data_IF_110504434265
#
_entry.id   IF_110504434265
#
_cell.length_a   1.000
_cell.length_b   1.000
_cell.length_c   1.000
_cell.angle_alpha   90.00
_cell.angle_beta   90.00
_cell.angle_gamma   90.00
#
_symmetry.space_group_name_H-M   'P 1'
#
loop_
_entity.id
_entity.type
_entity.pdbx_description
1 polymer ?
#
# COMPACT_ATOMS: atom_id res chain seq x y z
N UNK A 1 12.33 -12.50 -40.00
CA UNK A 1 11.58 -11.36 -40.19
C UNK A 1 11.23 -10.01 -39.49
N UNK A 2 10.31 -11.14 -38.39
CA UNK A 2 9.17 -10.49 -37.57
C UNK A 2 9.63 -10.19 -36.50
N UNK A 3 10.71 -11.18 -35.89
CA UNK A 3 11.35 -10.89 -34.52
C UNK A 3 12.58 -9.92 -34.28
N UNK A 4 12.78 -9.00 -35.34
CA UNK A 4 13.76 -8.44 -35.56
C UNK A 4 12.93 -7.22 -35.49
N UNK A 5 11.78 -6.91 -36.35
CA UNK A 5 10.71 -5.68 -36.18
C UNK A 5 10.20 -5.65 -34.83
N UNK A 6 9.56 -6.31 -34.12
CA UNK A 6 8.98 -6.53 -32.27
C UNK A 6 10.29 -5.70 -31.82
N UNK A 7 11.61 -6.55 -31.60
CA UNK A 7 12.71 -5.94 -31.11
C UNK A 7 12.93 -4.68 -30.89
N UNK A 8 13.00 -4.33 -32.28
CA UNK A 8 13.20 -2.83 -32.53
C UNK A 8 11.81 -1.56 -32.04
N UNK A 9 10.73 -1.95 -32.27
CA UNK A 9 9.93 -1.75 -31.31
C UNK A 9 10.23 -1.69 -30.55
N UNK A 10 10.10 -2.47 -29.76
CA UNK A 10 10.46 -2.29 -28.18
C UNK A 10 11.26 -1.46 -27.54
N UNK A 11 12.34 -1.48 -28.21
CA UNK A 11 13.51 -0.70 -28.09
C UNK A 11 13.20 0.82 -28.57
N UNK A 12 12.25 1.23 -29.76
CA UNK A 12 11.71 2.67 -29.61
C UNK A 12 10.64 3.27 -28.77
N UNK A 13 9.34 2.28 -28.27
CA UNK A 13 9.01 2.60 -27.01
C UNK A 13 9.47 2.46 -25.67
N UNK A 14 11.35 1.58 -25.23
CA UNK A 14 12.10 2.61 -24.01
C UNK A 14 12.33 3.61 -24.28
N UNK A 15 12.87 3.85 -25.36
CA UNK A 15 13.33 4.89 -25.70
C UNK A 15 12.62 6.48 -25.45
N UNK A 16 11.62 6.27 -25.85
CA UNK A 16 10.38 6.97 -25.78
C UNK A 16 9.71 7.45 -24.15
N UNK A 17 9.91 6.12 -23.87
CA UNK A 17 9.33 6.32 -22.15
C UNK A 17 10.38 6.95 -21.34
N UNK A 18 12.13 6.62 -21.85
CA UNK A 18 13.01 7.05 -20.97
C UNK A 18 13.11 8.81 -21.48
N UNK A 19 12.72 9.27 -22.37
CA UNK A 19 13.01 10.29 -22.45
C UNK A 19 12.11 11.18 -22.19
N UNK A 20 10.53 11.30 -22.28
CA UNK A 20 9.37 11.53 -21.66
C UNK A 20 9.74 11.49 -20.55
N UNK A 21 9.99 10.40 -19.48
CA UNK A 21 10.17 10.07 -17.88
C UNK A 21 11.78 11.33 -17.50
N UNK A 22 12.63 12.12 -18.35
CA UNK A 22 13.99 12.32 -18.40
C UNK A 22 13.66 13.88 -18.67
N UNK A 23 12.81 14.31 -19.97
CA UNK A 23 12.56 15.93 -19.93
C UNK A 23 11.49 16.38 -19.15
N UNK A 24 10.09 15.45 -19.13
CA UNK A 24 9.07 16.21 -18.17
C UNK A 24 9.26 16.04 -16.37
N UNK A 25 9.37 17.04 -15.99
CA UNK A 25 9.86 16.74 -14.61
C UNK A 25 8.49 16.77 -13.52
N UNK A 26 7.46 17.40 -13.94
CA UNK A 26 5.92 17.32 -13.30
C UNK A 26 5.59 15.80 -13.24
N UNK A 27 5.58 15.19 -14.65
CA UNK A 27 5.78 14.23 -14.91
C UNK A 27 6.23 12.76 -13.76
N UNK A 28 7.13 12.92 -13.82
CA UNK A 28 8.51 12.25 -12.98
C UNK A 28 8.35 12.85 -11.45
N UNK A 29 7.64 13.90 -11.03
CA UNK A 29 7.59 13.98 -10.14
C UNK A 29 5.91 13.73 -9.54
N UNK A 30 5.22 13.55 -10.73
CA UNK A 30 3.79 12.94 -10.43
C UNK A 30 3.54 11.29 -10.24
N UNK A 31 4.96 10.68 -11.05
CA UNK A 31 4.81 9.15 -10.73
C UNK A 31 5.32 8.95 -9.53
N UNK A 32 5.90 9.57 -8.74
CA UNK A 32 6.44 9.67 -8.11
C UNK A 32 5.90 10.08 -6.64
N UNK A 33 5.01 10.93 -6.71
CA UNK A 33 4.19 11.61 -5.15
C UNK A 33 2.81 10.64 -5.23
N UNK A 34 2.46 9.63 -5.86
CA UNK A 34 1.56 9.04 -5.72
C UNK A 34 1.62 7.75 -4.92
N UNK A 35 2.67 8.24 -3.64
CA UNK A 35 2.68 7.21 -2.63
C UNK A 35 2.20 7.66 -1.46
N UNK A 36 0.47 6.84 -1.53
CA UNK A 36 -0.07 6.74 -0.39
C UNK A 36 1.12 5.84 0.48
N UNK A 37 0.64 6.20 2.25
CA UNK A 37 1.08 5.62 3.16
C UNK A 37 0.00 4.76 3.60
N UNK A 38 0.07 3.19 3.43
CA UNK A 38 -0.26 2.85 4.60
C UNK A 38 -0.23 2.37 5.80
N UNK A 39 -1.28 3.00 6.87
CA UNK A 39 -1.34 2.58 8.64
C UNK A 39 -1.63 1.38 8.77
N UNK A 40 -1.11 1.02 9.59
CA UNK A 40 -1.47 -0.64 9.73
C UNK A 40 -0.81 -0.42 11.13
N UNK A 41 -2.27 -1.31 11.57
CA UNK A 41 -1.80 -1.92 13.27
C UNK A 41 -1.15 -3.18 13.44
N UNK A 42 -0.37 -3.33 14.05
CA UNK A 42 0.15 -4.63 14.54
C UNK A 42 0.02 -5.23 15.44
N UNK A 43 -0.72 -6.65 15.58
CA UNK A 43 -1.25 -7.40 16.57
C UNK A 43 -1.09 -8.94 16.70
N UNK A 44 0.00 -8.80 17.57
CA UNK A 44 0.63 -10.73 16.96
C UNK A 44 0.54 -11.10 18.44
N UNK A 45 0.49 -13.15 18.46
CA UNK A 45 0.42 -13.25 19.81
C UNK A 45 2.23 -13.83 19.90
N UNK A 46 2.41 -12.79 20.40
CA UNK A 46 4.04 -13.18 20.44
C UNK A 46 4.61 -11.50 21.97
N UNK A 47 5.73 -11.27 22.00
CA UNK A 47 6.45 -10.79 22.79
C UNK A 47 6.84 -9.12 21.82
N UNK A 48 6.26 -8.37 22.55
CA UNK A 48 6.70 -7.04 22.05
C UNK A 48 8.08 -6.43 21.44
N UNK A 49 8.97 -7.20 22.07
CA UNK A 49 10.33 -7.45 21.69
C UNK A 49 10.12 -8.14 20.09
N UNK A 50 9.56 -8.99 19.58
CA UNK A 50 9.24 -9.67 18.37
C UNK A 50 8.48 -8.97 17.74
N UNK A 51 7.13 -8.58 18.22
CA UNK A 51 6.18 -7.57 17.08
C UNK A 51 7.08 -6.15 16.60
N UNK A 52 8.05 -6.14 17.89
CA UNK A 52 9.19 -4.58 17.16
C UNK A 52 9.90 -5.12 15.90
N UNK A 53 10.62 -6.38 16.34
CA UNK A 53 11.39 -6.87 15.01
C UNK A 53 10.72 -6.77 13.94
N UNK A 54 9.66 -7.68 13.64
CA UNK A 54 9.07 -7.88 12.36
C UNK A 54 8.55 -6.46 12.00
N UNK A 55 7.67 -5.27 12.91
CA UNK A 55 7.19 -3.85 12.37
C UNK A 55 8.44 -3.60 12.04
N UNK A 56 10.22 -3.47 12.17
CA UNK A 56 11.22 -2.88 11.80
C UNK A 56 11.35 -3.34 10.34
N UNK A 57 11.10 -4.62 9.97
CA UNK A 57 11.49 -5.38 8.92
C UNK A 57 10.96 -4.87 7.77
N UNK A 58 9.47 -5.07 8.16
CA UNK A 58 8.40 -4.53 6.94
C UNK A 58 8.11 -3.32 6.19
N UNK A 59 8.62 -2.12 7.52
CA UNK A 59 9.08 -0.96 7.29
C UNK A 59 10.45 -0.46 6.58
N UNK A 60 11.19 -1.21 6.63
CA UNK A 60 12.09 -1.68 5.93
C UNK A 60 12.54 -1.69 4.70
N UNK A 61 11.57 -2.89 4.39
CA UNK A 61 10.97 -3.60 3.16
C UNK A 61 10.23 -2.56 2.33
N UNK A 62 9.14 -1.79 3.04
CA UNK A 62 8.19 -1.04 1.83
C UNK A 62 8.30 0.26 2.04
N UNK A 63 9.45 0.77 2.93
CA UNK A 63 9.70 2.32 3.31
C UNK A 63 8.85 3.10 3.67
N UNK A 64 8.57 4.21 3.05
CA UNK A 64 7.41 4.77 3.28
C UNK A 64 6.08 4.55 2.98
N UNK A 65 6.07 3.49 2.33
CA UNK A 65 4.84 3.12 2.13
C UNK A 65 3.59 2.30 2.86
N UNK A 66 4.13 1.76 3.68
CA UNK A 66 3.80 1.67 5.15
C UNK A 66 4.17 1.79 6.63
N UNK A 67 3.60 1.97 7.51
CA UNK A 67 3.88 2.58 8.67
C UNK A 67 2.65 1.33 9.42
N UNK A 68 3.87 1.26 10.56
CA UNK A 68 3.11 -0.16 11.31
C UNK A 68 3.14 0.82 12.93
N UNK A 69 1.73 0.56 13.33
CA UNK A 69 1.86 0.84 14.92
C UNK A 69 1.81 -0.36 15.93
N UNK A 70 2.28 -0.89 16.91
CA UNK A 70 2.75 -2.10 17.72
C UNK A 70 0.94 -1.77 18.69
N UNK A 71 0.18 -2.82 18.55
CA UNK A 71 -1.18 -2.49 19.73
C UNK A 71 -0.77 -3.98 20.72
N UNK A 72 -0.71 -3.34 21.91
CA UNK A 72 -1.16 -4.27 22.68
C UNK A 72 -2.12 -5.90 22.72
N UNK A 73 -2.26 -6.77 22.49
CA UNK A 73 -3.06 -7.55 22.67
C UNK A 73 -4.26 -7.62 23.60
N UNK A 74 -3.63 -7.18 25.20
CA UNK A 74 -4.44 -6.82 25.97
C UNK A 74 -5.25 -5.44 26.49
N UNK A 75 -5.01 -4.74 25.18
CA UNK A 75 -5.97 -3.82 25.12
C UNK A 75 -7.21 -3.86 24.66
N UNK A 76 -8.27 -3.52 25.62
CA UNK A 76 -10.09 -3.43 25.18
C UNK A 76 -9.68 -2.65 23.89
N UNK A 77 -10.03 -3.67 22.50
CA UNK A 77 -9.99 -2.95 21.39
C UNK A 77 -11.38 -1.90 21.15
N UNK A 78 -11.25 -0.56 21.15
CA UNK A 78 -12.63 -0.14 21.07
C UNK A 78 -12.37 0.51 19.48
N UNK A 79 -13.66 0.35 18.84
CA UNK A 79 -13.67 1.06 17.15
C UNK A 79 -13.22 2.19 16.76
N UNK A 80 -12.93 3.67 17.73
CA UNK A 80 -12.48 4.78 17.73
C UNK A 80 -10.88 4.76 17.81
N UNK A 81 -10.33 3.37 18.53
CA UNK A 81 -8.87 3.24 18.21
C UNK A 81 -8.40 2.85 16.70
N UNK A 82 -9.26 1.91 16.07
CA UNK A 82 -9.42 1.25 15.22
C UNK A 82 -9.62 2.10 13.24
N UNK A 83 -10.22 3.32 13.90
CA UNK A 83 -10.64 4.54 12.57
C UNK A 83 -8.98 5.11 11.99
N UNK A 84 -8.03 5.27 12.88
CA UNK A 84 -7.15 5.80 12.16
C UNK A 84 -5.90 4.75 11.40
N UNK A 85 -6.53 4.13 11.51
CA UNK A 85 -5.32 2.44 10.66
C UNK A 85 -6.64 1.99 9.26
N UNK A 86 -5.91 1.61 8.29
CA UNK A 86 -5.97 1.26 6.76
C UNK A 86 -6.29 -0.46 7.16
N UNK A 87 -5.68 -1.00 7.90
CA UNK A 87 -5.71 -2.17 8.28
C UNK A 87 -4.93 -2.57 9.80
N UNK A 88 -5.25 -4.06 9.71
CA UNK A 88 -5.19 -4.90 10.95
C UNK A 88 -4.08 -6.35 10.52
N UNK A 89 -3.03 -6.28 11.07
CA UNK A 89 -1.91 -7.23 10.80
C UNK A 89 -1.83 -8.18 11.93
N UNK A 90 -2.32 -9.51 11.96
CA UNK A 90 -2.38 -10.40 12.90
C UNK A 90 -1.96 -11.76 12.34
N UNK A 91 -1.71 -12.50 13.51
CA UNK A 91 -1.97 -14.37 13.29
C UNK A 91 -2.49 -14.71 13.52
N UNK A 92 -3.67 -14.04 14.75
CA UNK A 92 -4.63 -14.71 15.37
C UNK A 92 -5.95 -14.65 14.28
N UNK A 93 -6.56 -15.90 14.59
CA UNK A 93 -8.14 -16.25 14.01
C UNK A 93 -8.78 -15.85 14.90
N UNK A 94 -8.80 -13.97 15.15
CA UNK A 94 -10.10 -13.67 16.26
C UNK A 94 -10.92 -13.68 15.84
N UNK A 95 -12.23 -14.15 16.12
CA UNK A 95 -13.88 -14.28 15.78
C UNK A 95 -14.32 -12.95 16.00
N UNK A 96 -13.50 -11.62 16.54
CA UNK A 96 -14.04 -10.53 16.85
C UNK A 96 -13.84 -9.95 15.14
N UNK A 97 -14.99 -9.28 14.70
CA UNK A 97 -15.42 -9.08 13.17
C UNK A 97 -14.64 -7.03 13.41
N UNK A 98 -13.71 -7.05 13.44
CA UNK A 98 -12.75 -5.40 13.45
C UNK A 98 -13.80 -4.58 12.45
N UNK A 99 -13.80 -3.48 12.93
CA UNK A 99 -14.08 -2.27 11.85
C UNK A 99 -13.45 -2.03 10.54
N UNK A 100 -12.12 -2.73 10.53
CA UNK A 100 -11.34 -2.14 9.67
C UNK A 100 -10.78 -3.59 8.67
N UNK A 101 -10.14 -3.87 7.76
CA UNK A 101 -9.54 -5.17 6.80
C UNK A 101 -8.27 -5.83 7.69
N UNK A 102 -8.78 -7.04 7.90
CA UNK A 102 -7.65 -7.71 8.75
C UNK A 102 -7.27 -8.76 7.51
N UNK A 103 -5.43 -8.40 7.98
CA UNK A 103 -4.68 -9.08 7.23
C UNK A 103 -3.77 -10.26 7.92
N UNK A 104 -4.02 -11.85 7.79
CA UNK A 104 -3.42 -13.09 8.29
C UNK A 104 -2.21 -12.88 7.32
N UNK A 105 -0.96 -12.66 8.65
CA UNK A 105 0.59 -12.82 8.74
C UNK A 105 1.14 -13.14 9.57
N UNK A 106 2.21 -14.05 9.21
CA UNK A 106 3.13 -15.14 9.81
C UNK A 106 4.08 -14.47 10.79
N UNK A 107 3.81 -14.72 11.67
CA UNK A 107 5.36 -14.10 13.06
C UNK A 107 6.45 -13.38 12.23
N UNK A 108 6.55 -13.65 10.82
CA UNK A 108 8.20 -13.44 10.65
C UNK A 108 7.46 -13.05 9.49
N UNK A 109 8.63 -11.66 8.28
CA UNK A 109 8.51 -11.83 7.15
C UNK A 109 8.83 -12.76 6.53
N UNK A 110 7.72 -13.07 5.47
CA UNK A 110 7.70 -13.93 4.39
C UNK A 110 7.09 -13.83 3.21
N UNK A 111 7.25 -14.16 2.06
CA UNK A 111 6.63 -13.86 0.84
C UNK A 111 5.25 -13.51 0.53
N UNK A 112 4.63 -14.52 1.41
CA UNK A 112 3.01 -14.87 1.24
C UNK A 112 2.77 -13.07 1.84
N UNK A 113 3.16 -12.91 3.25
CA UNK A 113 2.91 -11.63 3.71
C UNK A 113 3.31 -10.84 2.66
N UNK A 114 4.22 -10.26 1.97
CA UNK A 114 5.07 -9.29 1.22
C UNK A 114 3.82 -8.94 0.03
N UNK A 115 3.14 -10.26 -0.29
CA UNK A 115 2.58 -10.02 -1.31
C UNK A 115 1.44 -9.63 -1.52
N UNK A 116 0.74 -10.19 -0.02
CA UNK A 116 -0.43 -9.51 0.62
C UNK A 116 -0.65 -8.12 0.76
N UNK A 117 0.09 -7.57 1.41
CA UNK A 117 0.70 -6.09 1.44
C UNK A 117 0.76 -5.08 0.16
N UNK A 118 1.64 -6.00 -0.28
CA UNK A 118 1.80 -4.95 -2.07
C UNK A 118 0.49 -5.13 -2.71
N UNK A 119 -0.11 -6.56 -2.80
CA UNK A 119 -1.51 -6.28 -2.90
C UNK A 119 -2.61 -4.99 -2.20
N UNK A 120 -2.74 -4.99 -1.48
CA UNK A 120 -3.48 -4.21 -0.38
C UNK A 120 -2.77 -2.42 -0.30
N UNK A 121 -1.47 -2.55 -0.39
CA UNK A 121 -0.69 -1.31 -0.97
C UNK A 121 -1.75 -0.82 -2.47
N UNK A 122 -1.01 -1.41 -3.42
CA UNK A 122 -1.95 -1.38 -4.66
C UNK A 122 -3.41 -1.17 -4.99
N UNK A 123 -4.34 -1.29 -4.12
CA UNK A 123 -5.74 -1.42 -4.21
C UNK A 123 -6.24 -0.23 -3.33
N UNK A 124 -5.56 0.08 -2.13
CA UNK A 124 -5.62 1.74 -1.84
C UNK A 124 -5.02 2.88 -2.62
N UNK A 125 -4.32 2.79 -3.42
CA UNK A 125 -4.14 3.23 -4.28
C UNK A 125 -4.74 3.70 -5.53
N UNK A 126 -5.04 2.33 -5.53
CA UNK A 126 -6.85 2.62 -6.80
C UNK A 126 -7.68 3.48 -5.86
N UNK A 127 -8.10 2.94 -4.80
CA UNK A 127 -9.23 3.76 -4.44
C UNK A 127 -9.15 5.10 -4.04
N UNK A 128 -7.32 5.53 -3.58
CA UNK A 128 -7.58 6.85 -3.77
C UNK A 128 -7.64 7.83 -4.74
N UNK A 129 -6.74 6.95 -5.90
CA UNK A 129 -7.24 7.85 -7.52
C UNK A 129 -8.59 7.80 -8.15
N UNK A 130 -9.31 7.32 -7.75
CA UNK A 130 -11.06 6.72 -7.74
C UNK A 130 -11.09 8.40 -6.60
N UNK A 131 -11.14 8.30 -5.66
CA UNK A 131 -11.58 9.61 -4.85
C UNK A 131 -11.31 11.06 -5.67
N UNK A 132 -9.85 10.59 -5.61
CA UNK A 132 -9.16 11.80 -6.43
C UNK A 132 -10.10 12.39 -8.08
N UNK A 133 -10.14 11.38 -8.25
CA UNK A 133 -10.80 11.79 -10.29
C UNK A 133 -12.58 12.36 -9.93
N UNK A 134 -12.95 11.46 -8.44
CA UNK A 134 -14.43 12.13 -8.20
C UNK A 134 -13.93 13.22 -7.78
N UNK A 135 -13.61 13.79 -6.85
CA UNK A 135 -13.35 15.00 -6.11
C UNK A 135 -13.05 16.12 -6.90
N UNK A 136 -12.19 15.75 -8.24
CA UNK A 136 -11.49 16.95 -8.89
C UNK A 136 -12.61 16.86 -10.55
N UNK A 137 -13.87 15.79 -10.53
CA UNK A 137 -15.01 15.75 -11.44
C UNK A 137 -16.11 16.70 -10.87
N UNK A 138 -16.24 16.90 -9.43
CA UNK A 138 -17.26 17.63 -8.85
C UNK A 138 -16.88 19.09 -8.87
N UNK A 139 -14.75 19.80 -9.00
CA UNK A 139 -14.67 20.62 -8.58
C UNK A 139 -14.61 21.50 -9.90
N UNK A 140 -14.81 20.36 -10.87
CA UNK A 140 -15.03 21.63 -12.78
C UNK A 140 -16.65 21.34 -12.86
N UNK A 141 -17.36 20.99 -11.83
CA UNK A 141 -18.62 20.92 -12.07
C UNK A 141 -19.27 19.78 -12.83
N UNK A 142 -18.70 19.01 -13.41
CA UNK A 142 -18.84 17.87 -14.27
C UNK A 142 -19.96 16.77 -13.77
N UNK A 143 -20.08 16.55 -12.56
CA UNK A 143 -20.75 15.28 -11.87
C UNK A 143 -21.97 16.56 -11.10
N UNK A 144 -23.35 16.31 -11.41
CA UNK A 144 -24.17 16.86 -10.86
C UNK A 144 -24.54 15.76 -9.71
N UNK A 145 -24.99 15.88 -9.17
CA UNK A 145 -26.18 15.38 -8.19
C UNK A 145 -27.08 14.91 -8.40
#
# INVERSE_FOLDING_TARGET
MELFKQRKVDEMVHQAIFELMTSWASLRLGVRQSTITVTAALMLDTTYEHMKMVKEEIEFYFRHKIKIDIIDPYVKLDRANFSNYDCLLTDTYTSNTYPIPTIGISNYLNDDTISKLLDFVYLKREESKEVFAKSHLNSIGLLKE
#
